data_IF_731438372200
#
_entry.id   IF_731438372200
#
_cell.length_a   1.000
_cell.length_b   1.000
_cell.length_c   1.000
_cell.angle_alpha   90.00
_cell.angle_beta   90.00
_cell.angle_gamma   90.00
#
_symmetry.space_group_name_H-M   'P 1'
#
loop_
_entity.id
_entity.type
_entity.pdbx_description
1 polymer ?
#
# COMPACT_ATOMS: atom_id res chain seq x y z
N UNK A 1 23.46 9.92 -1.15
CA UNK A 1 22.61 10.76 -0.07
C UNK A 1 23.28 12.00 0.58
N UNK A 2 24.29 11.77 1.11
CA UNK A 2 25.32 12.76 1.49
C UNK A 2 25.24 14.15 0.96
N UNK A 3 25.55 14.57 -0.35
CA UNK A 3 24.89 16.18 -1.03
C UNK A 3 23.90 16.67 -0.95
N UNK A 4 23.02 15.62 -0.78
CA UNK A 4 22.11 16.34 0.06
C UNK A 4 21.20 16.60 1.45
N UNK A 5 22.56 16.86 2.27
CA UNK A 5 22.57 16.71 3.56
C UNK A 5 23.53 18.19 3.55
N UNK A 6 24.56 18.42 2.71
CA UNK A 6 25.64 19.15 2.95
C UNK A 6 25.36 20.31 1.96
N UNK A 7 25.30 20.32 0.73
CA UNK A 7 25.08 20.62 -0.23
C UNK A 7 23.89 21.12 -1.59
N UNK A 8 23.09 20.35 -1.28
CA UNK A 8 21.72 19.62 -2.40
C UNK A 8 20.58 19.70 -1.33
N UNK A 9 20.63 21.06 -0.33
CA UNK A 9 19.55 20.94 0.31
C UNK A 9 18.22 22.07 -0.14
N UNK A 10 17.45 22.13 0.47
CA UNK A 10 16.45 22.83 -0.04
C UNK A 10 14.80 22.73 -0.46
N UNK A 11 13.97 24.02 -0.34
CA UNK A 11 12.50 23.35 -1.04
C UNK A 11 12.72 22.99 -2.38
N UNK A 12 12.33 22.04 -3.13
CA UNK A 12 12.21 21.46 -4.40
C UNK A 12 10.96 22.35 -4.87
N UNK A 13 9.92 23.19 -3.89
CA UNK A 13 9.06 23.95 -4.66
C UNK A 13 9.15 25.36 -5.23
N UNK A 14 10.16 25.56 -4.91
CA UNK A 14 10.95 27.23 -4.62
C UNK A 14 10.95 27.71 -5.71
N UNK A 15 10.60 28.75 -6.27
CA UNK A 15 10.84 29.48 -7.56
C UNK A 15 12.43 29.77 -8.04
N UNK A 16 12.98 29.91 -6.84
CA UNK A 16 14.43 30.30 -7.25
C UNK A 16 15.45 29.01 -7.94
N UNK A 17 16.48 29.18 -8.21
CA UNK A 17 17.40 28.06 -8.98
C UNK A 17 17.87 26.90 -7.82
N UNK A 18 18.25 27.41 -6.71
CA UNK A 18 18.33 26.56 -5.91
C UNK A 18 17.28 25.08 -5.06
N UNK A 19 15.96 25.13 -5.55
CA UNK A 19 14.97 24.27 -5.23
C UNK A 19 14.82 23.82 -6.74
N UNK A 20 14.98 24.42 -8.06
CA UNK A 20 14.55 23.51 -8.94
C UNK A 20 15.74 22.54 -9.36
N UNK A 21 17.14 22.47 -8.90
CA UNK A 21 17.83 21.21 -9.10
C UNK A 21 17.36 19.93 -8.32
N UNK A 22 16.95 20.10 -7.11
CA UNK A 22 15.97 19.30 -5.99
C UNK A 22 15.05 18.85 -6.95
N UNK A 23 14.44 19.78 -7.81
CA UNK A 23 12.86 18.82 -8.10
C UNK A 23 13.34 18.02 -9.47
N UNK A 24 14.53 18.26 -10.18
CA UNK A 24 14.89 17.29 -11.47
C UNK A 24 15.10 15.76 -10.53
N UNK A 25 15.95 15.95 -9.43
CA UNK A 25 16.47 14.69 -8.83
C UNK A 25 15.08 14.09 -8.24
N UNK A 26 14.38 14.80 -7.79
CA UNK A 26 13.41 13.87 -7.28
C UNK A 26 12.52 13.43 -8.33
N UNK A 27 11.93 13.84 -9.33
CA UNK A 27 11.38 13.16 -10.65
C UNK A 27 12.08 12.40 -10.96
N UNK A 28 13.45 12.09 -10.62
CA UNK A 28 14.32 10.84 -11.61
C UNK A 28 13.69 10.09 -10.87
N UNK A 29 13.69 10.44 -9.24
CA UNK A 29 13.58 9.35 -8.40
C UNK A 29 12.72 9.17 -8.78
N UNK A 30 11.22 9.50 -8.88
CA UNK A 30 10.06 9.02 -9.16
C UNK A 30 9.97 8.16 -10.67
N UNK A 31 10.80 8.63 -11.40
CA UNK A 31 10.41 7.49 -12.29
C UNK A 31 11.03 6.43 -12.27
N UNK A 32 12.14 6.33 -11.53
CA UNK A 32 13.00 4.98 -11.83
C UNK A 32 11.91 4.33 -10.59
N UNK A 33 11.30 4.52 -9.39
CA UNK A 33 10.11 3.77 -8.44
C UNK A 33 9.15 2.99 -9.61
N UNK A 34 8.71 4.38 -10.77
CA UNK A 34 7.31 3.67 -11.14
C UNK A 34 8.16 3.08 -12.20
N UNK A 35 9.04 3.08 -12.88
CA UNK A 35 9.66 2.09 -13.55
C UNK A 35 9.85 0.51 -13.13
N UNK A 36 10.13 0.64 -12.09
CA UNK A 36 10.12 -0.72 -10.88
C UNK A 36 9.23 -1.48 -10.44
N UNK A 37 8.03 -0.70 -10.23
CA UNK A 37 6.55 -1.03 -10.36
C UNK A 37 5.73 -1.28 -11.23
N UNK A 38 6.31 -1.09 -12.99
CA UNK A 38 5.56 -0.26 -14.10
C UNK A 38 4.33 0.49 -13.58
N UNK A 39 3.97 1.44 -13.11
CA UNK A 39 3.28 2.88 -12.30
C UNK A 39 3.63 3.83 -13.63
N UNK A 40 2.81 5.21 -13.22
CA UNK A 40 3.35 5.75 -14.08
C UNK A 40 3.95 7.25 -12.81
N UNK A 41 4.70 7.98 -13.31
CA UNK A 41 5.37 8.52 -11.91
C UNK A 41 4.71 9.79 -11.18
N UNK A 42 3.81 9.96 -11.40
CA UNK A 42 2.59 10.66 -11.45
C UNK A 42 1.87 9.60 -10.35
N UNK A 43 1.78 8.71 -9.99
CA UNK A 43 0.99 8.09 -9.05
C UNK A 43 1.99 7.70 -7.84
N UNK A 44 3.55 7.80 -7.84
CA UNK A 44 4.67 7.98 -6.67
C UNK A 44 3.60 8.86 -6.13
N UNK A 45 3.75 8.25 -4.57
CA UNK A 45 4.17 9.41 -3.33
C UNK A 45 5.24 9.09 -2.42
N UNK A 46 5.91 10.06 -2.25
CA UNK A 46 7.03 9.52 -1.27
C UNK A 46 7.23 10.29 -0.22
N UNK A 47 6.92 9.48 0.89
CA UNK A 47 6.47 9.20 2.61
C UNK A 47 8.01 9.36 2.84
N UNK A 48 7.52 9.29 4.49
CA UNK A 48 8.60 9.12 5.61
C UNK A 48 9.16 7.93 5.53
N UNK A 49 8.20 6.74 5.55
CA UNK A 49 8.24 4.95 6.02
C UNK A 49 7.01 4.24 5.48
N UNK A 50 7.41 2.99 5.27
CA UNK A 50 6.19 2.18 4.82
C UNK A 50 5.10 2.31 5.96
N UNK A 51 5.28 2.86 7.29
CA UNK A 51 3.96 3.18 8.08
C UNK A 51 2.98 4.21 7.85
N UNK A 52 3.96 4.80 7.14
CA UNK A 52 2.90 6.50 6.72
C UNK A 52 2.38 6.05 5.51
N UNK A 53 3.10 5.13 4.28
CA UNK A 53 2.52 4.93 3.29
C UNK A 53 1.34 4.16 3.86
N UNK A 54 1.21 2.80 4.43
CA UNK A 54 0.28 2.10 4.89
C UNK A 54 -0.88 2.74 5.43
N UNK A 55 -0.64 3.51 6.65
CA UNK A 55 -1.96 4.87 7.41
C UNK A 55 -2.70 5.29 6.33
N UNK A 56 -1.80 6.15 5.38
CA UNK A 56 -2.51 6.73 4.54
C UNK A 56 -3.48 6.48 3.20
N UNK A 57 -2.95 4.55 2.95
CA UNK A 57 -3.80 4.29 2.11
C UNK A 57 -5.30 3.84 2.54
N UNK A 58 -4.79 3.42 4.03
CA UNK A 58 -6.43 3.10 4.54
C UNK A 58 -7.15 4.42 5.11
N UNK A 59 -6.67 5.43 5.05
CA UNK A 59 -7.05 6.61 5.81
C UNK A 59 -7.76 7.35 4.25
N UNK A 60 -7.17 7.38 3.45
CA UNK A 60 -7.30 7.44 1.91
C UNK A 60 -8.82 6.82 1.73
N UNK A 61 -8.94 5.37 1.73
CA UNK A 61 -9.98 4.68 1.48
C UNK A 61 -11.25 5.16 2.00
N UNK A 62 -10.57 5.29 3.24
CA UNK A 62 -12.47 5.82 4.46
C UNK A 62 -12.88 6.94 3.70
N UNK A 63 -11.57 7.84 4.02
CA UNK A 63 -12.14 9.03 3.29
C UNK A 63 -13.02 9.70 1.82
N UNK A 64 -12.24 9.20 1.09
CA UNK A 64 -12.97 9.03 0.04
C UNK A 64 -14.43 7.94 -0.54
N UNK A 65 -14.61 7.18 0.83
CA UNK A 65 -16.09 6.17 0.47
C UNK A 65 -16.63 6.23 2.19
N UNK A 66 -16.98 7.35 2.96
CA UNK A 66 -17.84 8.15 4.04
C UNK A 66 -18.23 7.42 4.76
N UNK A 67 -19.36 6.22 3.80
CA UNK A 67 -20.47 5.83 3.58
C UNK A 67 -20.23 4.19 4.36
N UNK A 68 -18.89 4.05 3.74
CA UNK A 68 -18.19 2.48 3.79
C UNK A 68 -16.93 2.56 5.53
N UNK A 69 -17.72 1.47 6.22
CA UNK A 69 -17.06 1.73 7.06
C UNK A 69 -15.96 0.14 8.03
N UNK A 70 -16.15 -0.65 6.75
CA UNK A 70 -15.87 -2.03 7.25
C UNK A 70 -13.94 -2.07 6.33
N UNK A 71 -13.08 -2.46 6.80
CA UNK A 71 -11.86 -3.16 6.20
C UNK A 71 -11.62 -4.93 6.27
N UNK A 72 -11.54 -5.54 5.52
CA UNK A 72 -10.73 -6.15 5.49
C UNK A 72 -8.99 -6.64 5.51
N UNK A 73 -8.34 -7.46 6.17
CA UNK A 73 -6.84 -7.19 6.28
C UNK A 73 -6.49 -8.81 6.69
N UNK A 74 -4.95 -9.19 6.69
CA UNK A 74 -4.85 -10.45 7.31
C UNK A 74 -4.62 -10.35 8.79
N UNK A 75 -4.54 -11.50 9.42
CA UNK A 75 -3.55 -12.06 10.87
C UNK A 75 -2.06 -11.68 10.99
N UNK A 76 -0.93 -11.31 9.35
CA UNK A 76 -0.23 -11.60 9.73
C UNK A 76 0.50 -10.27 9.09
N UNK A 77 -0.39 -8.98 8.74
CA UNK A 77 0.44 -8.74 8.51
C UNK A 77 1.54 -7.27 9.01
N UNK A 78 2.40 -6.47 8.50
CA UNK A 78 3.27 -5.89 9.39
C UNK A 78 2.46 -5.32 10.89
N UNK A 79 3.21 -5.52 12.04
CA UNK A 79 2.87 -4.73 13.48
C UNK A 79 2.22 -3.08 13.31
N UNK A 80 2.62 -2.54 12.22
CA UNK A 80 1.93 -0.93 11.95
C UNK A 80 0.71 -0.98 11.35
N UNK A 81 0.26 -2.23 10.57
CA UNK A 81 -1.01 -2.27 9.96
C UNK A 81 -2.22 -2.94 11.04
N UNK A 82 -1.11 -3.65 11.58
CA UNK A 82 -2.51 -4.46 13.22
C UNK A 82 -2.72 -3.26 13.92
N UNK A 83 -1.55 -2.59 14.03
CA UNK A 83 -1.99 -1.26 14.98
C UNK A 83 -3.22 -0.46 14.74
N UNK A 84 -3.01 0.07 13.15
CA UNK A 84 -3.61 1.13 12.75
C UNK A 84 -5.15 0.41 12.76
N UNK A 85 -5.42 -0.45 11.81
CA UNK A 85 -6.33 -1.91 11.80
C UNK A 85 -7.34 -1.67 12.95
N UNK A 86 -6.35 -1.80 14.31
CA UNK A 86 -7.23 -1.78 15.95
C UNK A 86 -7.80 -0.51 16.11
N UNK A 87 -6.67 0.48 15.75
CA UNK A 87 -7.14 1.94 16.16
C UNK A 87 -8.43 2.45 15.38
N UNK A 88 -7.95 2.06 13.90
CA UNK A 88 -9.62 2.31 13.36
C UNK A 88 -11.06 1.32 14.11
N UNK A 89 -10.83 0.42 14.71
CA UNK A 89 -11.72 -0.09 14.94
C UNK A 89 -12.65 0.97 16.64
N UNK A 90 -11.14 0.87 17.18
CA UNK A 90 -11.79 2.37 18.37
C UNK A 90 -12.38 3.52 17.41
N UNK A 91 -11.78 4.19 16.49
CA UNK A 91 -13.28 4.93 15.94
C UNK A 91 -14.23 4.84 14.87
N UNK A 92 -14.69 3.06 15.20
CA UNK A 92 -16.05 2.52 14.63
C UNK A 92 -16.17 2.16 13.34
N UNK A 93 -15.03 1.81 12.61
CA UNK A 93 -14.60 0.83 11.93
C UNK A 93 -14.64 -0.50 12.28
N UNK A 94 -15.32 -1.55 11.38
CA UNK A 94 -15.44 -2.62 11.65
C UNK A 94 -14.11 -3.16 10.83
N UNK A 95 -13.18 -4.40 11.17
CA UNK A 95 -12.20 -5.37 10.74
C UNK A 95 -12.05 -6.53 10.99
N UNK A 96 -12.66 -6.88 9.74
CA UNK A 96 -12.10 -8.53 9.58
C UNK A 96 -10.92 -8.99 9.04
N UNK A 97 -9.68 -9.76 10.00
CA UNK A 97 -8.68 -10.24 9.92
C UNK A 97 -8.53 -11.92 9.78
N UNK A 98 -8.35 -11.91 8.33
CA UNK A 98 -8.49 -13.69 7.86
C UNK A 98 -7.32 -14.02 8.52
N UNK A 99 -7.48 -15.30 8.57
CA UNK A 99 -6.73 -16.08 9.22
C UNK A 99 -5.46 -16.17 7.62
N UNK A 100 -4.55 -17.07 8.39
CA UNK A 100 -3.91 -18.03 7.18
C UNK A 100 -3.89 -19.69 7.73
N UNK A 101 -3.45 -20.16 6.79
CA UNK A 101 -3.03 -21.68 7.07
C UNK A 101 -1.69 -22.20 7.41
N UNK A 102 -1.48 -23.21 8.52
CA UNK A 102 -0.17 -23.66 8.91
C UNK A 102 0.90 -23.32 7.86
N UNK A 103 0.80 -23.55 6.40
CA UNK A 103 1.68 -23.34 5.82
C UNK A 103 1.72 -21.76 5.21
N UNK A 104 1.56 -20.94 6.11
CA UNK A 104 1.08 -19.66 5.94
C UNK A 104 0.41 -18.53 4.88
N UNK A 105 -0.02 -19.39 3.47
CA UNK A 105 -1.03 -19.41 2.59
C UNK A 105 -2.31 -18.83 3.32
N UNK A 106 -3.01 -18.03 2.20
CA UNK A 106 -4.19 -17.12 2.11
C UNK A 106 -5.49 -18.07 1.37
N UNK A 107 -6.64 -18.39 2.49
CA UNK A 107 -7.84 -19.04 1.47
C UNK A 107 -8.20 -17.99 1.02
N UNK A 108 -8.34 -17.69 -0.18
CA UNK A 108 -8.96 -16.76 -1.25
C UNK A 108 -10.74 -16.72 -1.15
N UNK A 109 -11.49 -18.12 -0.77
CA UNK A 109 -12.52 -17.89 -0.52
C UNK A 109 -13.39 -17.55 0.76
N UNK A 110 -12.55 -17.69 1.59
CA UNK A 110 -12.39 -16.63 2.87
C UNK A 110 -12.48 -15.61 2.92
N UNK A 111 -11.34 -15.03 1.91
CA UNK A 111 -11.12 -13.33 1.18
C UNK A 111 -12.73 -12.98 0.71
N UNK A 112 -13.21 -13.94 0.05
CA UNK A 112 -14.31 -13.37 -0.95
C UNK A 112 -16.13 -13.25 -0.16
N UNK A 113 -15.32 -14.07 0.99
CA UNK A 113 -17.17 -13.90 1.77
C UNK A 113 -16.73 -13.09 2.49
N UNK A 114 -15.43 -12.35 2.93
CA UNK A 114 -15.53 -11.23 3.80
C UNK A 114 -16.08 -10.02 3.19
N UNK A 115 -15.84 -10.16 1.97
CA UNK A 115 -15.85 -8.18 1.41
C UNK A 115 -17.19 -8.39 1.99
N UNK A 116 -18.10 -7.25 2.17
CA UNK A 116 -19.34 -6.49 2.35
C UNK A 116 -19.74 -5.66 1.51
N UNK A 117 -20.71 -5.27 1.24
CA UNK A 117 -20.95 -3.88 0.50
C UNK A 117 -20.62 -2.55 1.18
N UNK A 118 -20.55 -2.17 2.63
CA UNK A 118 -19.71 -1.53 3.08
C UNK A 118 -18.14 -1.77 3.37
N UNK A 119 -17.37 -2.99 2.71
CA UNK A 119 -15.83 -2.90 2.54
C UNK A 119 -15.85 -1.74 1.64
N UNK A 120 -14.77 -0.66 1.89
CA UNK A 120 -13.85 0.25 2.13
C UNK A 120 -12.34 -0.54 1.56
N UNK A 121 -12.02 -1.37 1.97
CA UNK A 121 -10.13 -1.62 1.89
C UNK A 121 -10.49 -2.61 2.10
N UNK A 122 -10.02 -3.62 1.28
CA UNK A 122 -9.22 -5.14 1.61
C UNK A 122 -7.25 -4.82 1.57
N UNK A 123 -6.90 -5.22 2.61
CA UNK A 123 -5.25 -4.80 2.62
C UNK A 123 -4.75 -6.38 3.05
N UNK A 124 -3.50 -5.98 1.69
CA UNK A 124 -3.03 -7.81 2.25
C UNK A 124 -1.91 -7.37 1.69
N UNK A 125 -0.88 -7.60 2.66
CA UNK A 125 0.87 -7.53 1.96
C UNK A 125 1.12 -8.86 1.15
N UNK A 126 2.48 -8.03 0.41
CA UNK A 126 2.63 -9.00 -0.70
C UNK A 126 3.62 -9.92 -0.49
N UNK A 127 4.48 -9.94 0.77
CA UNK A 127 5.52 -10.66 0.99
C UNK A 127 5.68 -10.59 1.99
N UNK A 128 5.74 -11.92 3.13
CA UNK A 128 5.55 -11.71 4.78
C UNK A 128 7.27 -11.20 5.16
N UNK A 129 6.98 -10.40 6.05
CA UNK A 129 8.62 -10.12 6.45
C UNK A 129 9.40 -11.20 7.05
N UNK A 130 8.86 -12.35 7.85
CA UNK A 130 9.22 -12.78 8.83
C UNK A 130 9.67 -14.59 8.18
N UNK A 131 7.91 -14.79 7.53
CA UNK A 131 8.23 -16.52 6.69
C UNK A 131 8.90 -16.14 5.36
N UNK A 132 8.31 -15.07 4.63
CA UNK A 132 9.01 -15.31 3.08
C UNK A 132 8.08 -15.55 2.07
N UNK A 133 6.90 -16.25 2.68
CA UNK A 133 5.53 -16.63 1.82
C UNK A 133 4.68 -15.25 1.22
N UNK A 134 4.92 -15.60 -0.01
CA UNK A 134 3.98 -14.97 -0.69
C UNK A 134 2.69 -14.68 -1.22
N UNK A 135 2.14 -13.68 -1.21
CA UNK A 135 0.50 -14.03 -0.92
C UNK A 135 -0.17 -13.75 -2.81
N UNK A 136 -1.04 -14.38 -2.76
CA UNK A 136 -1.99 -14.22 -3.50
C UNK A 136 -2.48 -13.44 -4.53
N UNK A 137 -1.27 -11.89 -4.48
CA UNK A 137 -1.90 -10.50 -4.55
C UNK A 137 -2.71 -9.95 -6.10
N UNK A 138 -2.43 -11.00 -6.94
CA UNK A 138 -3.24 -10.61 -8.69
C UNK A 138 -4.46 -11.40 -8.59
N UNK A 139 -5.15 -12.59 -7.83
CA UNK A 139 -6.15 -12.75 -7.71
C UNK A 139 -7.58 -12.54 -6.57
N UNK A 140 -6.38 -11.73 -5.23
CA UNK A 140 -6.97 -11.19 -4.27
C UNK A 140 -7.38 -10.01 -4.92
N UNK A 141 -6.85 -9.01 -5.65
CA UNK A 141 -7.43 -7.64 -6.53
C UNK A 141 -8.56 -7.93 -7.65
N UNK A 142 -7.91 -9.46 -8.40
CA UNK A 142 -9.01 -9.56 -9.12
C UNK A 142 -10.47 -9.82 -8.54
N UNK A 143 -10.73 -10.45 -7.46
CA UNK A 143 -11.85 -10.64 -6.37
C UNK A 143 -12.23 -9.46 -5.81
N UNK A 144 -11.03 -8.46 -5.29
CA UNK A 144 -11.67 -6.98 -4.85
C UNK A 144 -12.43 -6.05 -6.09
N UNK A 145 -11.89 -5.98 -7.20
CA UNK A 145 -12.16 -5.34 -8.64
C UNK A 145 -13.32 -5.89 -8.45
N UNK A 146 -13.97 -7.36 -8.79
CA UNK A 146 -15.14 -7.53 -9.59
C UNK A 146 -16.51 -7.34 -8.19
N UNK A 147 -15.81 -6.92 -7.07
CA UNK A 147 -17.36 -6.64 -5.71
C UNK A 147 -16.99 -5.06 -5.87
N UNK A 148 -16.28 -4.56 -6.43
CA UNK A 148 -16.03 -2.87 -6.38
C UNK A 148 -15.49 -2.29 -5.29
N UNK A 149 -14.27 -2.91 -4.46
CA UNK A 149 -13.93 -2.38 -3.58
C UNK A 149 -12.43 -2.14 -4.15
N UNK A 150 -11.74 -1.22 -3.11
CA UNK A 150 -10.26 -0.67 -3.17
C UNK A 150 -9.54 -2.07 -2.61
N UNK A 151 -8.34 -2.42 -3.34
CA UNK A 151 -7.30 -2.92 -3.14
C UNK A 151 -6.05 -2.43 -2.35
N UNK A 152 -5.01 -2.44 -1.41
CA UNK A 152 -3.87 -2.05 -1.32
C UNK A 152 -3.17 -3.11 -0.52
N UNK A 153 -1.51 -3.39 -0.87
CA UNK A 153 -0.68 -4.27 -0.35
C UNK A 153 0.10 -3.56 0.30
N UNK A 154 0.92 -3.90 1.14
CA UNK A 154 2.21 -4.05 1.86
C UNK A 154 2.96 -4.38 0.93
N UNK A 155 3.89 -3.88 -0.17
CA UNK A 155 5.11 -4.60 -0.88
C UNK A 155 6.28 -4.28 -0.47
N UNK A 156 6.66 -3.95 0.83
CA UNK A 156 8.20 -3.47 1.43
C UNK A 156 9.11 -4.36 1.39
N UNK A 157 8.30 -6.12 1.18
CA UNK A 157 9.31 -7.10 0.87
C UNK A 157 9.52 -7.42 -0.15
N UNK A 158 8.65 -7.41 -1.22
CA UNK A 158 8.51 -7.61 -2.43
C UNK A 158 9.35 -6.81 -3.33
N UNK A 159 9.21 -5.35 -3.41
CA UNK A 159 9.36 -4.51 -4.20
C UNK A 159 11.15 -4.81 -4.41
N UNK A 160 11.56 -4.68 -5.43
CA UNK A 160 13.06 -5.10 -5.92
C UNK A 160 13.10 -6.71 -5.71
N UNK A 161 12.62 -7.76 -5.01
CA UNK A 161 12.30 -9.30 -5.01
C UNK A 161 11.72 -9.87 -5.92
N UNK A 162 11.14 -9.47 -6.41
CA UNK A 162 10.25 -10.21 -6.86
C UNK A 162 9.72 -9.01 -8.20
N UNK A 163 9.29 -9.71 -9.60
CA UNK A 163 8.27 -8.73 -10.40
C UNK A 163 7.14 -8.08 -9.92
N UNK A 164 6.52 -7.19 -9.77
CA UNK A 164 5.71 -6.02 -10.00
C UNK A 164 5.24 -5.70 -10.83
N UNK A 165 3.86 -5.55 -11.39
CA UNK A 165 3.24 -5.18 -12.05
C UNK A 165 1.77 -4.38 -11.41
N UNK A 166 1.73 -2.88 -11.42
CA UNK A 166 0.44 -2.73 -10.60
C UNK A 166 -0.56 -2.24 -11.69
N UNK A 167 -0.02 -2.36 -13.03
CA UNK A 167 -1.40 -2.23 -13.95
C UNK A 167 -2.18 -3.92 -14.45
N UNK A 168 -1.01 -4.65 -13.84
CA UNK A 168 -1.94 -6.26 -14.13
C UNK A 168 -2.58 -6.85 -13.07
N UNK A 169 -2.19 -5.89 -11.73
CA UNK A 169 -2.71 -6.28 -10.39
C UNK A 169 -3.83 -5.46 -10.42
N UNK A 170 -3.87 -4.22 -10.69
CA UNK A 170 -4.97 -3.35 -10.52
C UNK A 170 -5.48 -2.61 -9.23
N UNK A 171 -3.72 -2.86 -8.27
CA UNK A 171 -4.00 -2.41 -7.30
C UNK A 171 -4.27 -1.34 -6.91
N UNK A 172 -5.17 -0.38 -5.82
CA UNK A 172 -5.72 0.90 -6.14
C UNK A 172 -4.47 1.58 -5.40
N UNK A 173 -4.19 1.00 -4.52
CA UNK A 173 -2.98 1.70 -3.22
C UNK A 173 -1.72 0.87 -3.26
#
# INVERSE_FOLDING_TARGET
MMPYFTENWGNPSAAYGFGNRLTKDLDAAREQVATLINAEPREIIFTSCGTESNNSAFHAALITQPEKRHIVTTKVEHAANIAYSEQLKKQGCEVTFLPVEPDGSIDLHLLELAIRPDTALVSMMWANNETGVLFPIYEAAAICRSKGVLFHTDAVQAAGKVDIDVKLTEVSM
#
